data_IF_402727995084
#
_entry.id   IF_402727995084
#
_cell.length_a   1.000
_cell.length_b   1.000
_cell.length_c   1.000
_cell.angle_alpha   90.00
_cell.angle_beta   90.00
_cell.angle_gamma   90.00
#
_symmetry.space_group_name_H-M   'P 1'
#
loop_
_entity.id
_entity.type
_entity.pdbx_description
1 polymer ?
#
# COMPACT_ATOMS: atom_id res chain seq x y z
N UNK A 1 0.43 1.53 9.10
CA UNK A 1 0.26 0.28 9.01
C UNK A 1 -0.20 0.11 10.47
N UNK A 2 -1.17 -0.70 10.86
CA UNK A 2 -1.78 -0.14 12.14
C UNK A 2 -0.94 -1.25 13.12
N UNK A 3 -0.60 -0.45 14.61
CA UNK A 3 0.13 -1.20 16.01
C UNK A 3 -0.19 -2.54 15.72
N UNK A 4 -1.52 -3.03 15.61
CA UNK A 4 -2.16 -4.72 15.66
C UNK A 4 -1.08 -5.11 15.20
N UNK A 5 -0.95 -4.86 13.44
CA UNK A 5 -0.12 -5.88 12.72
C UNK A 5 1.15 -6.43 13.15
N UNK A 6 2.03 -5.14 13.78
CA UNK A 6 3.49 -5.12 13.82
C UNK A 6 3.82 -6.80 14.85
N UNK A 7 2.91 -7.70 15.91
CA UNK A 7 3.24 -8.68 15.97
C UNK A 7 3.48 -9.66 15.12
N UNK A 8 2.92 -9.34 14.35
CA UNK A 8 2.85 -10.46 12.75
C UNK A 8 4.35 -10.19 12.19
N UNK A 9 4.86 -8.92 12.56
CA UNK A 9 6.18 -9.04 12.05
C UNK A 9 7.61 -10.00 12.96
N UNK A 10 6.73 -10.60 13.98
CA UNK A 10 7.97 -10.77 15.10
C UNK A 10 7.62 -13.11 13.90
N UNK A 11 6.57 -13.13 13.93
CA UNK A 11 6.57 -14.46 13.42
C UNK A 11 6.19 -14.80 12.19
N UNK A 12 5.67 -13.44 11.39
CA UNK A 12 5.17 -14.08 10.16
C UNK A 12 5.72 -12.59 8.90
N UNK A 13 6.60 -12.37 9.23
CA UNK A 13 7.82 -10.78 8.54
C UNK A 13 7.23 -11.40 6.95
N UNK A 14 7.99 -12.19 6.53
CA UNK A 14 7.64 -12.33 4.91
C UNK A 14 6.54 -12.09 4.42
N UNK A 15 5.67 -13.19 4.84
CA UNK A 15 4.17 -13.26 4.39
C UNK A 15 3.71 -11.13 5.08
N UNK A 16 4.12 -10.73 5.69
CA UNK A 16 3.21 -9.20 6.35
C UNK A 16 4.14 -8.64 5.68
N UNK A 17 5.57 -8.40 4.70
CA UNK A 17 5.87 -7.59 3.90
C UNK A 17 5.34 -8.16 2.63
N UNK A 18 5.20 -9.08 2.42
CA UNK A 18 5.04 -9.77 1.23
C UNK A 18 3.47 -9.03 0.61
N UNK A 19 2.47 -8.84 1.88
CA UNK A 19 1.23 -8.49 1.81
C UNK A 19 1.51 -7.06 1.67
N UNK A 20 1.87 -6.35 2.42
CA UNK A 20 2.39 -4.75 2.12
C UNK A 20 2.55 -4.38 0.61
N UNK A 21 3.80 -4.68 0.13
CA UNK A 21 4.20 -4.94 -1.40
C UNK A 21 2.96 -4.86 -2.26
N UNK A 22 2.71 -6.23 -1.98
CA UNK A 22 1.41 -6.14 -2.88
C UNK A 22 -0.18 -5.30 -2.86
N UNK A 23 -0.45 -5.54 -1.62
CA UNK A 23 -1.30 -4.16 -1.51
C UNK A 23 -0.99 -2.82 -2.53
N UNK A 24 0.54 -2.71 -1.96
CA UNK A 24 0.44 -1.02 -2.53
C UNK A 24 0.87 -1.11 -4.08
N UNK A 25 1.25 -2.11 -4.72
CA UNK A 25 1.46 -2.38 -5.79
C UNK A 25 -0.17 -2.47 -6.75
N UNK A 26 -0.70 -3.14 -6.13
CA UNK A 26 -2.12 -2.82 -6.60
C UNK A 26 -3.04 -2.20 -6.96
N UNK A 27 -2.70 -1.33 -5.50
CA UNK A 27 -3.42 -0.03 -5.65
C UNK A 27 -3.08 1.15 -6.43
N UNK A 28 -1.62 1.15 -6.54
CA UNK A 28 -0.88 2.66 -7.36
C UNK A 28 -1.24 2.05 -8.77
N UNK A 29 -1.10 0.37 -9.31
CA UNK A 29 -1.38 -0.07 -10.74
C UNK A 29 -2.61 -0.06 -11.31
N UNK A 30 -3.65 0.09 -10.27
CA UNK A 30 -5.23 0.05 -10.74
C UNK A 30 -5.40 1.55 -11.14
N UNK A 31 -4.98 2.20 -10.17
CA UNK A 31 -5.38 3.48 -10.30
C UNK A 31 -4.56 4.41 -11.34
N UNK A 32 -3.43 3.50 -12.21
CA UNK A 32 -2.78 4.25 -13.28
C UNK A 32 -3.13 3.56 -14.36
N UNK A 33 -4.23 2.20 -14.23
CA UNK A 33 -5.03 1.59 -15.64
C UNK A 33 -5.97 2.54 -15.32
N UNK A 34 -6.96 3.01 -14.43
CA UNK A 34 -8.29 2.85 -14.53
C UNK A 34 -8.57 4.32 -14.32
N UNK A 35 -8.00 5.42 -14.32
CA UNK A 35 -8.66 6.85 -14.09
C UNK A 35 -8.40 7.81 -15.77
N UNK A 36 -9.64 8.24 -16.07
CA UNK A 36 -10.22 8.69 -17.36
C UNK A 36 -8.61 9.60 -17.71
N UNK A 37 -8.28 10.49 -17.06
CA UNK A 37 -7.18 11.20 -17.61
C UNK A 37 -5.82 10.46 -17.30
N UNK A 38 -5.28 8.85 -16.33
CA UNK A 38 -4.04 8.72 -16.91
C UNK A 38 -4.58 7.38 -16.71
N UNK A 39 -3.99 6.81 -18.14
CA UNK A 39 -4.12 5.70 -18.48
C UNK A 39 -2.95 5.15 -18.84
N UNK A 40 -1.53 4.19 -18.00
CA UNK A 40 -0.98 3.63 -18.65
C UNK A 40 -0.25 2.87 -17.43
N UNK A 41 0.77 2.45 -18.19
CA UNK A 41 1.84 1.89 -16.79
C UNK A 41 2.56 2.60 -16.02
N UNK A 42 2.05 2.47 -14.99
CA UNK A 42 2.95 3.05 -13.50
C UNK A 42 4.25 2.23 -13.61
N UNK A 43 5.53 3.40 -13.27
CA UNK A 43 6.67 3.16 -12.49
C UNK A 43 6.89 3.10 -10.98
N UNK A 44 8.09 2.51 -10.02
CA UNK A 44 8.45 3.07 -8.76
C UNK A 44 9.71 2.19 -8.41
N UNK A 45 10.03 2.55 -7.27
CA UNK A 45 10.68 1.71 -6.40
C UNK A 45 10.18 2.01 -4.95
N UNK A 46 10.14 1.18 -4.53
CA UNK A 46 9.59 0.94 -2.90
C UNK A 46 10.48 0.49 -2.18
N UNK A 47 10.73 1.14 -0.72
CA UNK A 47 11.77 0.42 -0.11
C UNK A 47 10.67 0.23 1.37
N UNK A 48 10.70 -0.71 1.87
CA UNK A 48 10.67 -1.18 3.36
C UNK A 48 11.40 -0.64 4.68
N UNK A 49 10.65 0.49 5.34
CA UNK A 49 11.08 0.85 6.61
C UNK A 49 10.28 0.06 7.74
N UNK A 50 11.09 -0.53 8.54
CA UNK A 50 10.50 -1.30 9.70
C UNK A 50 11.11 -0.55 11.34
N UNK A 51 11.44 0.85 11.29
CA UNK A 51 12.18 1.64 12.36
C UNK A 51 11.44 2.96 12.44
N UNK A 52 11.12 3.51 12.90
CA UNK A 52 10.83 4.62 13.60
C UNK A 52 11.86 5.45 13.77
N UNK A 53 12.09 6.99 13.87
CA UNK A 53 13.31 7.74 14.61
C UNK A 53 13.57 7.38 16.01
N UNK A 54 12.54 6.88 16.35
CA UNK A 54 12.98 6.44 18.05
C UNK A 54 13.29 4.70 18.40
N UNK A 55 13.51 4.58 17.27
CA UNK A 55 13.68 2.89 17.24
C UNK A 55 12.50 1.97 17.85
N UNK A 56 11.52 2.51 17.75
CA UNK A 56 10.34 1.95 17.91
C UNK A 56 9.67 1.44 16.71
N UNK A 57 9.41 -0.24 16.83
CA UNK A 57 9.11 -0.82 15.45
C UNK A 57 7.67 -0.17 14.75
N UNK A 58 7.93 0.47 13.29
CA UNK A 58 7.26 1.47 12.79
C UNK A 58 7.26 0.78 11.56
N UNK A 59 6.54 0.04 10.68
CA UNK A 59 6.16 -0.77 9.44
C UNK A 59 5.09 -0.13 8.68
N UNK A 60 6.43 0.41 7.64
CA UNK A 60 5.58 1.33 6.44
C UNK A 60 6.88 1.32 5.19
N UNK A 61 5.89 1.62 4.02
CA UNK A 61 6.90 1.22 2.86
C UNK A 61 6.81 2.88 2.13
N UNK A 62 7.75 3.57 1.60
CA UNK A 62 8.31 4.81 1.10
C UNK A 62 8.04 4.18 -0.61
N UNK A 63 7.17 5.09 -0.85
CA UNK A 63 7.54 4.77 -2.51
C UNK A 63 7.46 5.76 -3.62
N UNK A 64 8.65 6.18 -4.24
CA UNK A 64 9.04 7.12 -5.17
C UNK A 64 8.39 6.75 -6.38
N UNK A 65 7.57 7.41 -6.95
CA UNK A 65 6.48 7.18 -8.18
C UNK A 65 6.49 8.19 -8.90
N UNK A 66 7.14 7.81 -10.17
CA UNK A 66 7.27 9.38 -11.36
C UNK A 66 5.33 9.95 -11.30
N UNK A 67 6.02 11.24 -11.66
CA UNK A 67 4.56 11.82 -11.86
C UNK A 67 4.01 11.44 -13.28
N UNK A 68 3.30 10.50 -12.96
CA UNK A 68 3.33 10.32 -14.60
C UNK A 68 3.02 8.81 -15.14
N UNK A 69 2.52 8.34 -16.47
CA UNK A 69 2.59 6.70 -16.92
C UNK A 69 3.26 6.70 -18.31
N UNK A 70 3.65 5.18 -18.64
CA UNK A 70 3.95 4.87 -20.06
C UNK A 70 2.68 4.04 -20.53
N UNK A 71 2.60 4.75 -21.73
CA UNK A 71 1.02 4.37 -22.25
C UNK A 71 1.12 3.28 -22.93
N UNK A 72 -0.04 2.29 -23.66
CA UNK A 72 0.31 1.24 -24.63
C UNK A 72 1.24 1.71 -25.71
N UNK A 73 1.50 2.43 -26.17
CA UNK A 73 1.93 3.07 -27.35
C UNK A 73 3.25 3.36 -27.22
N UNK A 74 4.10 3.21 -25.53
CA UNK A 74 5.26 3.60 -25.28
C UNK A 74 5.46 5.07 -25.05
N UNK A 75 4.31 5.48 -25.25
CA UNK A 75 4.30 7.43 -24.98
C UNK A 75 4.62 7.51 -23.95
N UNK A 76 5.47 8.53 -22.86
CA UNK A 76 5.33 9.35 -21.54
C UNK A 76 4.30 10.01 -21.57
N UNK A 77 2.85 9.72 -20.76
CA UNK A 77 2.38 10.84 -20.29
C UNK A 77 2.66 11.56 -18.53
N UNK A 78 2.88 12.27 -18.73
CA UNK A 78 2.98 13.18 -17.21
C UNK A 78 1.88 13.57 -17.18
N UNK A 79 1.82 13.99 -15.70
CA UNK A 79 0.63 14.80 -14.59
C UNK A 79 1.58 15.67 -14.10
N UNK A 80 0.70 17.28 -14.25
CA UNK A 80 0.67 18.52 -13.81
C UNK A 80 0.14 18.90 -12.95
N UNK A 81 -0.47 18.32 -12.12
CA UNK A 81 -1.27 18.40 -10.95
C UNK A 81 -0.10 17.75 -9.71
N UNK A 82 0.02 18.77 -8.95
CA UNK A 82 0.75 18.70 -7.36
C UNK A 82 0.36 17.08 -6.97
N UNK A 83 -0.60 16.37 -6.88
CA UNK A 83 -1.23 14.75 -7.12
C UNK A 83 -1.38 14.22 -7.59
N UNK A 84 -0.55 12.69 -8.27
CA UNK A 84 -0.80 11.89 -8.84
C UNK A 84 -2.21 11.07 -8.85
N UNK A 85 -2.59 11.55 -7.61
CA UNK A 85 -3.80 10.49 -7.20
C UNK A 85 -4.37 11.17 -5.96
N UNK A 86 -5.86 10.89 -6.09
CA UNK A 86 -6.59 11.75 -4.51
C UNK A 86 -6.43 10.80 -3.76
N UNK A 87 -6.24 10.91 -2.34
CA UNK A 87 -5.47 10.31 -1.66
C UNK A 87 -6.20 9.42 -0.85
N UNK A 88 -7.70 10.22 -0.86
CA UNK A 88 -8.94 9.32 0.23
C UNK A 88 -9.13 8.23 -0.42
N UNK A 89 -9.33 8.18 -1.92
CA UNK A 89 -10.12 6.97 -2.83
C UNK A 89 -8.89 5.93 -2.95
N UNK A 90 -7.16 6.43 -2.43
CA UNK A 90 -5.80 5.90 -2.99
C UNK A 90 -5.91 5.06 -1.56
N UNK A 91 -5.92 5.50 -0.27
CA UNK A 91 -6.55 4.83 1.27
C UNK A 91 -7.20 3.82 0.91
N UNK A 92 -8.46 4.09 0.99
CA UNK A 92 -10.07 3.53 1.12
C UNK A 92 -9.50 1.67 0.15
N UNK A 93 -9.00 2.09 -1.44
CA UNK A 93 -8.67 1.07 -2.16
C UNK A 93 -6.97 0.31 -1.39
N UNK A 94 -6.33 0.95 -0.74
CA UNK A 94 -5.24 0.36 -0.16
C UNK A 94 -5.63 -0.64 0.68
N UNK A 95 -6.63 0.00 1.96
CA UNK A 95 -7.22 -0.69 3.25
C UNK A 95 -7.79 -2.14 2.56
N UNK A 96 -8.75 -1.94 1.59
CA UNK A 96 -9.33 -3.02 1.34
C UNK A 96 -7.84 -4.01 0.40
N UNK A 97 -7.67 -4.04 0.14
CA UNK A 97 -6.26 -5.02 -0.83
C UNK A 97 -5.40 -5.07 0.40
N UNK A 98 -5.17 -4.52 1.39
CA UNK A 98 -4.38 -5.33 2.32
C UNK A 98 -4.95 -6.32 3.14
N UNK A 99 -6.13 -5.93 3.40
CA UNK A 99 -7.06 -7.03 4.34
C UNK A 99 -7.22 -7.82 3.62
N UNK A 100 -7.55 -7.42 2.28
CA UNK A 100 -7.92 -9.04 1.29
C UNK A 100 -6.53 -9.67 1.13
N UNK A 101 -5.33 -9.57 1.07
CA UNK A 101 -4.18 -9.97 0.86
C UNK A 101 -3.31 -10.76 1.91
N UNK A 102 -4.20 -9.67 3.35
CA UNK A 102 -3.43 -10.43 4.56
C UNK A 102 -4.73 -12.04 4.93
N UNK A 103 -5.75 -11.89 4.50
CA UNK A 103 -6.76 -12.88 4.57
C UNK A 103 -6.41 -13.93 3.92
N UNK A 104 -5.61 -13.96 2.68
CA UNK A 104 -5.17 -14.73 1.52
C UNK A 104 -3.99 -15.74 2.07
N UNK A 105 -3.56 -15.16 3.05
CA UNK A 105 -2.27 -15.40 3.95
C UNK A 105 -2.55 -16.14 5.08
N UNK A 106 -4.03 -16.84 5.27
CA UNK A 106 -4.71 -16.87 6.87
C UNK A 106 -3.46 -16.02 7.41
N UNK A 107 -3.24 -14.32 7.83
CA UNK A 107 -2.81 -13.65 8.27
C UNK A 107 -3.96 -13.30 9.40
N UNK A 108 -4.34 -13.75 10.31
CA UNK A 108 -5.53 -13.19 11.23
C UNK A 108 -4.87 -12.95 12.37
N UNK A 109 -5.15 -11.22 12.49
CA UNK A 109 -4.92 -11.11 13.90
C UNK A 109 -6.50 -11.05 14.51
N UNK A 110 -6.75 -12.10 15.70
CA UNK A 110 -7.62 -12.09 16.95
C UNK A 110 -8.10 -10.60 16.97
N UNK A 111 -8.98 -10.08 16.76
CA UNK A 111 -9.92 -8.66 17.10
C UNK A 111 -9.69 -8.99 18.68
N UNK A 112 -8.69 -8.35 19.03
CA UNK A 112 -8.95 -8.24 21.18
C UNK A 112 -11.08 -7.44 20.98
N UNK A 113 -11.21 -8.25 21.54
CA UNK A 113 -12.77 -8.29 21.17
C UNK A 113 -12.97 -7.10 22.16
N UNK A 114 -14.12 -5.87 21.51
CA UNK A 114 -14.40 -4.51 21.71
C UNK A 114 -14.68 -4.66 23.37
N UNK A 115 -13.76 -4.59 24.24
CA UNK A 115 -13.92 -4.08 25.53
C UNK A 115 -13.85 -2.62 25.85
N UNK A 116 -15.09 -2.56 25.22
CA UNK A 116 -15.71 -1.24 25.32
C UNK A 116 -17.43 -1.72 25.59
N UNK A 117 -17.27 -2.30 26.83
CA UNK A 117 -18.76 -2.05 27.68
C UNK A 117 -18.52 -1.26 28.92
N UNK A 118 -18.47 0.11 28.51
CA UNK A 118 -18.93 1.25 29.40
C UNK A 118 -19.34 2.40 28.99
#
# INVERSE_FOLDING_TARGET
MPHELNILAHYKAKELYSALFEAVWQTLSQFGMTRKHLQGQLGGTVVLHTWGQTLTQHIHLHCLIPGGVLTSQGEWHGVTSDYLFPVKALANVYRAKMMQALRHRELVIEQADAAHSG
#
